data_IF_023171511222
#
_entry.id   IF_023171511222
#
_cell.length_a   1.000
_cell.length_b   1.000
_cell.length_c   1.000
_cell.angle_alpha   90.00
_cell.angle_beta   90.00
_cell.angle_gamma   90.00
#
_symmetry.space_group_name_H-M   'P 1'
#
loop_
_entity.id
_entity.type
_entity.pdbx_description
1 polymer ?
#
# COMPACT_ATOMS: atom_id res chain seq x y z
N UNK A 1 -30.66 30.43 -4.93
CA UNK A 1 -29.16 30.08 -4.37
C UNK A 1 -28.14 29.07 -5.22
N UNK A 2 -26.62 29.72 -5.36
CA UNK A 2 -25.78 29.46 -5.97
C UNK A 2 -24.81 28.70 -5.06
N UNK A 3 -24.87 27.49 -4.38
CA UNK A 3 -23.82 27.05 -3.23
C UNK A 3 -22.56 27.08 -3.89
N UNK A 4 -21.85 26.91 -5.28
CA UNK A 4 -20.80 26.42 -5.88
C UNK A 4 -20.25 28.09 -5.52
N UNK A 5 -20.74 28.91 -5.50
CA UNK A 5 -20.41 30.40 -5.12
C UNK A 5 -19.70 30.73 -3.61
N UNK A 6 -20.09 29.78 -2.77
CA UNK A 6 -19.92 29.08 -1.33
C UNK A 6 -18.51 28.67 -1.54
N UNK A 7 -17.98 27.54 -1.87
CA UNK A 7 -16.93 26.69 -2.23
C UNK A 7 -15.40 27.44 -2.21
N UNK A 8 -14.55 27.60 -1.25
CA UNK A 8 -13.19 27.81 -1.11
C UNK A 8 -12.66 27.52 -2.75
N UNK A 9 -11.81 28.95 -2.80
CA UNK A 9 -11.35 29.02 -4.46
C UNK A 9 -9.35 27.88 -4.20
N UNK A 10 -9.09 28.12 -2.41
CA UNK A 10 -7.94 27.28 -2.19
C UNK A 10 -7.87 25.93 -1.95
N UNK A 11 -9.09 25.57 -2.13
CA UNK A 11 -9.10 24.08 -1.76
C UNK A 11 -9.13 23.27 -3.38
N UNK A 12 -8.80 21.76 -2.97
CA UNK A 12 -8.56 21.01 -3.95
C UNK A 12 -9.22 21.22 -4.96
N UNK A 13 -8.91 20.74 -6.34
CA UNK A 13 -9.90 20.65 -7.37
C UNK A 13 -10.79 20.03 -7.62
N UNK A 14 -11.95 20.46 -8.19
CA UNK A 14 -12.89 19.62 -8.34
C UNK A 14 -12.64 18.10 -8.50
N UNK A 15 -14.06 16.73 -8.53
CA UNK A 15 -13.12 15.64 -8.99
C UNK A 15 -14.09 15.49 -10.51
N UNK A 16 -13.29 14.68 -11.02
CA UNK A 16 -13.92 14.52 -12.31
C UNK A 16 -15.11 13.32 -12.54
N UNK A 17 -16.29 13.27 -12.91
CA UNK A 17 -17.52 12.29 -12.81
C UNK A 17 -16.98 11.40 -13.49
N UNK A 18 -17.08 9.83 -12.80
CA UNK A 18 -16.01 8.58 -13.05
C UNK A 18 -17.10 7.75 -14.97
N UNK A 19 -16.46 7.62 -15.09
CA UNK A 19 -16.50 7.28 -16.49
C UNK A 19 -16.34 5.18 -17.09
N UNK A 20 -16.16 4.82 -15.97
CA UNK A 20 -15.47 3.72 -15.93
C UNK A 20 -14.11 3.54 -15.82
N UNK A 21 -13.68 1.99 -15.91
CA UNK A 21 -11.90 1.90 -16.05
C UNK A 21 -11.83 2.00 -17.10
N UNK A 22 -10.68 2.13 -17.67
CA UNK A 22 -10.01 2.27 -19.37
C UNK A 22 -9.51 0.78 -19.91
N UNK A 23 -9.75 -0.05 -20.80
CA UNK A 23 -9.63 -1.04 -21.09
C UNK A 23 -8.04 -1.52 -20.86
N UNK A 24 -7.09 -1.03 -20.82
CA UNK A 24 -5.79 -1.31 -20.15
C UNK A 24 -5.97 -0.48 -18.97
N UNK A 25 -6.36 -1.47 -17.75
CA UNK A 25 -6.29 -1.02 -16.43
C UNK A 25 -5.02 -1.44 -15.41
N UNK A 26 -4.10 -0.50 -15.79
CA UNK A 26 -2.52 -0.94 -14.52
C UNK A 26 -2.66 0.35 -13.64
N UNK A 27 -3.71 0.84 -13.20
CA UNK A 27 -3.57 2.00 -12.06
C UNK A 27 -4.33 1.06 -10.87
N UNK A 28 -4.32 1.63 -9.73
CA UNK A 28 -4.92 1.36 -8.49
C UNK A 28 -4.35 0.23 -7.53
N UNK A 29 -4.78 -0.52 -6.93
CA UNK A 29 -4.75 -1.81 -6.22
C UNK A 29 -5.43 -2.28 -5.90
N UNK A 30 -6.54 -3.10 -7.11
CA UNK A 30 -7.52 -3.71 -7.36
C UNK A 30 -7.20 -5.06 -7.25
N UNK A 31 -7.94 -6.43 -6.83
CA UNK A 31 -7.50 -7.34 -7.23
C UNK A 31 -8.04 -8.02 -8.50
N UNK A 32 -7.44 -9.09 -8.25
CA UNK A 32 -8.34 -10.33 -9.83
C UNK A 32 -9.37 -10.77 -9.30
N UNK A 33 -10.49 -10.63 -10.12
CA UNK A 33 -12.49 -10.61 -9.32
C UNK A 33 -12.46 -12.50 -9.65
N UNK A 34 -11.43 -13.30 -10.27
CA UNK A 34 -11.77 -14.18 -10.51
C UNK A 34 -11.60 -15.27 -9.03
N UNK A 35 -10.43 -13.79 -8.08
CA UNK A 35 -9.62 -14.78 -6.31
C UNK A 35 -10.62 -13.87 -5.43
N UNK A 36 -11.62 -13.61 -5.77
CA UNK A 36 -13.13 -12.92 -4.57
C UNK A 36 -13.48 -14.28 -4.13
N UNK A 37 -13.24 -14.42 -2.62
CA UNK A 37 -13.85 -16.60 -2.89
C UNK A 37 -15.49 -15.93 -2.20
N UNK A 38 -16.23 -15.66 -3.48
CA UNK A 38 -17.68 -15.05 -3.38
C UNK A 38 -18.69 -15.80 -2.40
N UNK A 39 -18.16 -17.87 -2.91
CA UNK A 39 -18.75 -18.77 -2.46
C UNK A 39 -18.74 -18.86 -0.98
N UNK A 40 -17.42 -18.77 -0.61
CA UNK A 40 -17.26 -18.67 0.86
C UNK A 40 -17.77 -17.77 1.48
N UNK A 41 -17.84 -16.51 1.03
CA UNK A 41 -18.54 -15.08 1.71
C UNK A 41 -19.85 -15.44 1.82
N UNK A 42 -20.21 -15.78 0.49
CA UNK A 42 -21.77 -16.48 0.36
C UNK A 42 -22.38 -17.03 2.10
N UNK A 43 -21.37 -18.47 2.58
CA UNK A 43 -21.72 -19.20 3.22
C UNK A 43 -21.04 -18.23 4.73
N UNK A 44 -20.72 -18.15 4.74
CA UNK A 44 -20.33 -16.94 5.93
C UNK A 44 -20.67 -16.00 6.25
N UNK A 45 -21.52 -15.09 5.28
CA UNK A 45 -23.04 -13.73 5.46
C UNK A 45 -24.22 -15.17 6.10
N UNK A 46 -24.27 -15.80 5.73
CA UNK A 46 -25.66 -16.30 6.09
C UNK A 46 -24.95 -16.94 7.32
N UNK A 47 -24.07 -17.67 7.54
CA UNK A 47 -23.83 -17.61 9.35
C UNK A 47 -23.97 -17.03 10.26
N UNK A 48 -23.28 -15.40 9.63
CA UNK A 48 -23.26 -14.69 10.40
C UNK A 48 -24.63 -13.91 10.81
N UNK A 49 -25.47 -13.68 9.98
CA UNK A 49 -26.66 -13.20 9.94
C UNK A 49 -27.54 -14.25 10.63
N UNK A 50 -27.26 -15.53 10.71
CA UNK A 50 -27.78 -16.71 11.62
C UNK A 50 -27.65 -16.69 12.82
N UNK A 51 -26.19 -16.66 13.18
CA UNK A 51 -25.84 -16.25 14.93
C UNK A 51 -25.67 -15.34 15.26
N UNK A 52 -25.34 -14.13 14.78
CA UNK A 52 -25.50 -13.11 15.38
C UNK A 52 -25.74 -11.76 14.70
N UNK A 53 -26.80 -11.93 13.78
CA UNK A 53 -27.53 -10.99 12.92
C UNK A 53 -28.39 -9.91 14.30
N UNK A 54 -29.09 -10.34 14.96
CA UNK A 54 -29.62 -9.72 16.27
C UNK A 54 -28.29 -8.55 16.71
N UNK A 55 -26.92 -8.52 16.64
CA UNK A 55 -25.59 -7.64 17.14
C UNK A 55 -26.11 -6.45 16.28
N UNK A 56 -26.20 -6.52 15.08
CA UNK A 56 -26.64 -5.35 14.28
C UNK A 56 -27.35 -4.05 14.40
N UNK A 57 -27.85 -4.26 15.58
CA UNK A 57 -28.74 -3.49 16.28
C UNK A 57 -28.32 -2.21 17.12
N UNK A 58 -26.85 -3.06 17.34
CA UNK A 58 -25.86 -2.03 18.10
C UNK A 58 -24.73 -1.74 17.72
N UNK A 59 -24.36 -0.46 17.76
CA UNK A 59 -23.43 0.06 17.21
C UNK A 59 -21.79 -0.63 17.98
N UNK A 60 -21.14 -1.08 17.21
CA UNK A 60 -19.45 -1.98 17.04
C UNK A 60 -20.34 -3.15 18.05
N UNK A 61 -21.60 -3.63 17.19
CA UNK A 61 -21.85 -5.26 17.86
C UNK A 61 -21.98 -5.22 19.01
N UNK A 62 -21.91 -4.58 20.21
CA UNK A 62 -21.57 -4.34 21.14
C UNK A 62 -20.67 -4.94 22.05
N UNK A 63 -19.42 -5.26 21.08
CA UNK A 63 -17.90 -5.20 21.09
C UNK A 63 -17.04 -4.08 21.79
N UNK A 64 -17.59 -3.16 21.91
CA UNK A 64 -16.96 -1.58 22.13
C UNK A 64 -16.26 -1.01 20.80
N UNK A 65 -15.78 0.03 21.07
CA UNK A 65 -15.05 1.05 19.88
C UNK A 65 -13.66 0.30 19.05
N UNK A 66 -12.94 -1.10 19.57
CA UNK A 66 -11.98 -1.62 18.97
C UNK A 66 -12.20 -2.59 17.83
N UNK A 67 -13.74 -2.62 17.51
CA UNK A 67 -14.36 -3.22 16.77
C UNK A 67 -14.37 -4.86 16.98
N UNK A 68 -15.27 -5.26 16.22
CA UNK A 68 -15.48 -7.31 16.32
C UNK A 68 -14.71 -8.14 16.91
N UNK A 69 -14.81 -8.79 18.13
CA UNK A 69 -13.87 -9.41 18.55
C UNK A 69 -13.17 -10.32 18.80
N UNK A 70 -14.19 -11.33 17.73
CA UNK A 70 -13.65 -12.54 17.05
C UNK A 70 -12.37 -12.39 16.04
N UNK A 71 -12.51 -11.09 15.01
CA UNK A 71 -11.87 -10.90 14.27
C UNK A 71 -10.12 -10.06 14.87
N UNK A 72 -10.60 -9.59 15.70
CA UNK A 72 -9.65 -9.19 16.68
C UNK A 72 -8.60 -10.34 17.21
N UNK A 73 -9.23 -11.70 17.55
CA UNK A 73 -8.69 -12.72 17.55
C UNK A 73 -8.00 -13.33 16.83
N UNK A 74 -8.15 -13.52 15.35
CA UNK A 74 -8.05 -13.86 14.25
C UNK A 74 -6.71 -13.44 13.99
N UNK A 75 -6.62 -11.71 13.80
CA UNK A 75 -5.69 -10.95 13.50
C UNK A 75 -4.26 -11.26 14.61
N UNK A 76 -5.04 -11.09 15.92
CA UNK A 76 -3.38 -11.35 16.90
C UNK A 76 -3.27 -13.10 16.32
N UNK A 77 -3.36 -13.53 16.30
CA UNK A 77 -3.37 -14.89 16.29
C UNK A 77 -2.55 -15.08 15.07
N UNK A 78 -3.08 -14.88 13.81
CA UNK A 78 -2.72 -14.13 12.47
C UNK A 78 -1.16 -13.98 12.51
N UNK A 79 -0.89 -12.38 13.09
CA UNK A 79 0.33 -11.77 13.07
C UNK A 79 1.51 -12.57 14.38
N UNK A 80 0.75 -13.08 15.06
CA UNK A 80 1.79 -14.30 15.39
C UNK A 80 2.23 -15.13 14.99
N UNK A 81 1.44 -15.93 13.87
CA UNK A 81 2.47 -17.32 13.13
C UNK A 81 2.66 -15.96 11.99
N UNK A 82 2.67 -14.72 11.48
CA UNK A 82 3.00 -14.88 10.10
C UNK A 82 3.94 -13.34 9.95
N UNK A 83 4.14 -12.60 11.38
CA UNK A 83 4.62 -12.10 10.95
C UNK A 83 5.59 -11.65 12.70
N UNK A 84 5.76 -12.54 12.97
CA UNK A 84 6.58 -12.55 14.57
C UNK A 84 5.96 -11.63 15.38
N UNK A 85 4.55 -10.91 15.75
CA UNK A 85 4.39 -9.67 16.24
C UNK A 85 3.54 -10.98 17.41
N UNK A 86 4.15 -10.50 18.61
CA UNK A 86 3.24 -10.37 20.41
C UNK A 86 2.10 -9.25 20.43
N UNK A 87 1.02 -9.94 20.30
CA UNK A 87 0.14 -8.69 20.67
C UNK A 87 -1.14 -9.55 21.05
N UNK A 88 -2.37 -9.24 21.49
CA UNK A 88 -3.36 -9.33 22.38
C UNK A 88 -4.65 -8.64 21.27
N UNK A 89 -6.20 -9.09 21.18
CA UNK A 89 -6.90 -8.84 20.61
C UNK A 89 -7.25 -7.36 21.31
N UNK A 90 -7.10 -6.68 22.33
CA UNK A 90 -6.79 -5.35 23.06
C UNK A 90 -5.51 -4.55 22.26
N UNK A 91 -4.87 -5.41 21.55
CA UNK A 91 -3.67 -3.98 20.96
C UNK A 91 -4.18 -4.16 19.80
N UNK A 92 -5.54 -4.42 19.44
CA UNK A 92 -5.91 -4.33 17.51
C UNK A 92 -7.39 -3.33 17.58
N UNK A 93 -6.96 -2.66 16.96
CA UNK A 93 -8.55 -1.57 15.78
C UNK A 93 -8.55 -1.67 14.92
N UNK A 94 -9.69 -2.06 14.42
CA UNK A 94 -10.22 -2.08 12.98
C UNK A 94 -10.86 -1.14 12.67
N UNK A 95 -10.08 -0.84 11.42
CA UNK A 95 -10.78 0.73 10.63
C UNK A 95 -11.21 0.31 9.40
N UNK A 96 -11.60 1.29 8.66
CA UNK A 96 -12.31 1.00 7.88
C UNK A 96 -10.99 1.47 6.39
N UNK A 97 -10.15 0.25 5.85
CA UNK A 97 -9.27 0.20 5.84
C UNK A 97 -7.75 0.75 6.22
N UNK A 98 -6.83 0.69 5.64
CA UNK A 98 -5.38 1.39 5.80
C UNK A 98 -5.49 2.91 5.72
N UNK A 99 -6.39 3.33 5.05
CA UNK A 99 -6.78 4.78 4.65
C UNK A 99 -7.44 5.47 5.75
N UNK A 100 -7.89 5.20 6.62
CA UNK A 100 -8.24 5.24 8.13
C UNK A 100 -7.40 5.44 9.23
N UNK A 101 -6.83 4.23 9.01
CA UNK A 101 -5.68 4.10 9.75
C UNK A 101 -4.73 4.82 10.06
N UNK A 102 -4.06 5.74 8.39
CA UNK A 102 -3.24 6.74 8.32
C UNK A 102 -3.94 8.04 8.54
N UNK A 103 -5.21 8.68 8.43
CA UNK A 103 -5.76 9.48 9.00
C UNK A 103 -5.80 9.72 10.23
N UNK A 104 -6.13 8.77 11.07
CA UNK A 104 -6.02 8.56 12.81
C UNK A 104 -5.00 8.80 13.58
N UNK A 105 -3.54 8.03 12.63
CA UNK A 105 -2.62 8.29 13.22
C UNK A 105 -2.26 9.42 13.24
N UNK A 106 -2.07 10.09 11.76
CA UNK A 106 -1.98 11.54 11.61
C UNK A 106 -2.83 12.66 12.22
N UNK A 107 -4.10 12.70 12.58
CA UNK A 107 -4.78 13.67 13.44
C UNK A 107 -4.29 13.31 15.14
N UNK A 108 -3.85 12.16 15.36
CA UNK A 108 -3.22 11.75 16.77
C UNK A 108 -2.28 12.83 16.96
N UNK A 109 -0.95 12.41 15.89
CA UNK A 109 0.46 12.93 16.14
C UNK A 109 0.86 14.07 15.55
N UNK A 110 -0.11 14.35 14.54
CA UNK A 110 0.42 15.46 13.47
C UNK A 110 -0.30 16.63 14.08
N UNK A 111 0.53 18.18 13.77
CA UNK A 111 -0.22 19.22 13.77
C UNK A 111 0.95 20.08 12.50
N UNK A 112 -0.50 21.07 12.02
CA UNK A 112 0.40 21.69 11.04
C UNK A 112 1.80 22.53 11.67
N UNK A 113 2.86 22.30 10.27
CA UNK A 113 4.43 22.80 10.23
C UNK A 113 4.91 21.03 11.24
N UNK A 114 4.57 20.16 11.93
CA UNK A 114 5.34 19.10 12.43
C UNK A 114 6.08 18.56 10.85
N UNK A 115 7.17 17.76 11.07
CA UNK A 115 7.83 17.10 10.26
C UNK A 115 7.90 15.76 10.45
N UNK A 116 7.78 15.14 9.44
CA UNK A 116 7.73 13.65 9.19
C UNK A 116 9.07 12.81 8.30
N UNK A 117 9.21 11.78 8.55
CA UNK A 117 10.38 10.94 7.78
C UNK A 117 9.52 10.02 7.04
N UNK A 118 9.53 10.00 5.45
CA UNK A 118 8.90 9.02 4.33
C UNK A 118 10.01 8.27 3.94
N UNK A 119 9.67 7.30 3.28
CA UNK A 119 10.13 6.43 2.09
C UNK A 119 10.06 8.07 0.75
N UNK A 120 11.17 8.06 0.05
CA UNK A 120 11.25 8.83 -0.91
C UNK A 120 10.42 8.52 -2.14
N UNK A 121 10.06 7.18 -2.42
CA UNK A 121 8.98 6.96 -3.44
C UNK A 121 8.13 5.65 -2.40
N UNK A 122 7.16 6.80 -2.15
CA UNK A 122 6.03 5.79 -1.16
C UNK A 122 4.34 5.88 -1.44
N UNK A 123 3.76 5.30 -0.56
CA UNK A 123 2.34 5.46 -1.09
C UNK A 123 2.12 6.33 -1.54
N UNK A 124 1.46 7.16 -2.72
CA UNK A 124 0.62 8.67 -2.63
C UNK A 124 -0.28 9.31 -1.81
N UNK A 125 -1.20 8.16 -1.40
CA UNK A 125 -1.60 8.88 -0.04
C UNK A 125 -1.37 8.89 1.37
N UNK A 126 -0.25 8.79 1.52
CA UNK A 126 0.13 9.22 2.44
C UNK A 126 0.61 11.13 2.30
N UNK A 127 1.79 11.42 1.24
CA UNK A 127 2.28 12.73 0.64
C UNK A 127 0.93 13.68 0.81
N UNK A 128 -0.17 12.95 -0.12
CA UNK A 128 -1.22 14.16 -0.02
C UNK A 128 -2.26 14.17 0.93
N UNK A 129 -1.74 13.35 2.04
CA UNK A 129 -2.65 13.62 3.44
C UNK A 129 -1.65 14.82 4.25
N UNK A 130 -0.77 14.57 4.05
CA UNK A 130 0.61 15.12 4.81
C UNK A 130 0.39 16.77 4.23
N UNK A 131 0.41 16.78 2.95
CA UNK A 131 0.28 18.48 2.25
C UNK A 131 -0.99 18.81 2.80
N UNK A 132 -2.38 18.23 2.81
CA UNK A 132 -3.54 18.89 3.64
C UNK A 132 -3.35 19.40 4.60
N UNK A 133 -2.47 18.40 5.20
CA UNK A 133 -2.65 18.91 7.35
C UNK A 133 -1.75 19.93 7.15
N UNK A 134 -0.36 20.60 6.02
CA UNK A 134 0.36 21.03 6.38
C UNK A 134 1.56 20.62 7.22
N UNK A 135 2.09 19.38 6.76
CA UNK A 135 2.98 18.93 7.57
C UNK A 135 4.46 18.80 6.35
N UNK A 136 4.78 18.75 6.96
CA UNK A 136 6.25 18.82 6.08
C UNK A 136 6.89 17.58 6.52
N UNK A 137 7.64 16.53 5.26
CA UNK A 137 8.40 15.70 5.00
C UNK A 137 9.13 15.62 4.12
N UNK A 138 10.30 14.53 4.52
CA UNK A 138 11.82 14.47 3.86
C UNK A 138 11.84 13.20 3.45
N UNK A 139 11.95 12.51 2.05
CA UNK A 139 11.85 11.09 1.71
C UNK A 139 13.28 10.69 1.81
N UNK A 140 13.77 9.40 2.49
CA UNK A 140 14.83 8.88 2.46
C UNK A 140 14.73 8.14 1.59
N UNK A 141 15.84 7.94 0.59
CA UNK A 141 16.08 7.48 -0.81
C UNK A 141 16.06 5.51 -0.41
N UNK A 142 15.63 5.33 -1.31
CA UNK A 142 15.61 3.68 -1.64
C UNK A 142 16.25 2.77 -2.34
N UNK A 143 16.85 1.64 -2.13
CA UNK A 143 17.75 0.85 -3.32
C UNK A 143 16.77 0.02 -3.05
N UNK A 144 17.47 -1.36 -4.20
CA UNK A 144 16.64 -2.85 -4.36
C UNK A 144 16.13 -3.29 -3.10
N UNK A 145 16.98 -3.28 -1.87
CA UNK A 145 16.24 -4.02 -0.60
C UNK A 145 15.68 -2.91 0.10
N UNK A 146 15.03 -1.60 -0.19
CA UNK A 146 14.25 -0.59 0.54
C UNK A 146 14.93 0.65 1.32
N UNK A 147 14.92 1.32 2.09
CA UNK A 147 15.24 2.57 3.03
C UNK A 147 16.39 2.39 3.17
N UNK A 148 17.28 3.58 2.09
CA UNK A 148 18.95 3.47 2.62
C UNK A 148 19.11 3.87 4.21
N UNK A 149 19.97 2.87 5.04
CA UNK A 149 20.17 3.28 6.27
C UNK A 149 21.06 4.12 6.82
N UNK A 150 22.10 4.33 5.37
CA UNK A 150 23.30 5.53 5.99
C UNK A 150 22.41 7.07 5.50
N UNK A 151 21.61 7.42 4.21
CA UNK A 151 20.50 8.42 4.25
C UNK A 151 20.18 8.54 5.23
N UNK A 152 19.59 7.76 5.92
CA UNK A 152 18.40 8.05 6.93
C UNK A 152 19.22 8.64 7.94
N UNK A 153 20.10 7.97 8.69
CA UNK A 153 21.35 8.57 9.99
C UNK A 153 21.17 9.85 9.22
N UNK A 154 21.87 10.02 8.16
CA UNK A 154 22.44 11.64 7.82
C UNK A 154 21.37 12.48 8.07
N UNK A 155 20.16 11.71 7.00
CA UNK A 155 18.99 13.19 7.46
C UNK A 155 18.30 13.16 9.00
N UNK A 156 18.84 12.28 9.62
CA UNK A 156 18.41 12.34 11.48
C UNK A 156 19.33 12.92 12.16
N UNK A 157 20.72 13.08 11.43
CA UNK A 157 21.49 14.15 12.18
C UNK A 157 21.53 15.85 11.46
N UNK A 158 21.11 15.83 10.33
CA UNK A 158 20.98 16.95 9.76
C UNK A 158 19.51 17.88 10.56
N UNK A 159 18.90 17.00 10.47
CA UNK A 159 17.34 17.29 11.22
C UNK A 159 17.85 17.56 13.04
N UNK A 160 18.46 17.38 13.60
CA UNK A 160 18.79 17.23 14.68
C UNK A 160 19.45 18.81 14.83
N UNK A 161 20.48 18.81 13.94
CA UNK A 161 21.56 20.51 13.71
C UNK A 161 20.50 21.60 14.03
N UNK A 162 19.53 21.41 13.24
CA UNK A 162 17.99 22.41 13.19
C UNK A 162 17.48 22.49 13.88
N UNK A 163 17.54 21.44 14.63
CA UNK A 163 16.35 21.06 16.62
C UNK A 163 14.95 20.60 16.03
N UNK A 164 14.69 20.19 14.63
CA UNK A 164 13.53 19.48 14.33
C UNK A 164 13.92 18.13 14.37
N UNK A 165 12.48 17.44 15.15
CA UNK A 165 12.53 16.18 15.61
C UNK A 165 11.10 15.73 14.71
N UNK A 166 11.77 14.43 13.61
CA UNK A 166 10.46 13.86 13.26
C UNK A 166 9.27 13.61 14.00
N UNK A 167 8.07 13.35 13.98
CA UNK A 167 7.48 12.43 15.15
C UNK A 167 7.24 11.23 14.57
N UNK A 168 7.31 11.34 13.50
CA UNK A 168 7.52 9.65 12.84
C UNK A 168 8.25 9.24 11.69
N UNK A 169 8.79 8.12 11.59
CA UNK A 169 8.94 7.39 10.37
C UNK A 169 8.35 6.65 9.61
N UNK A 170 7.14 7.25 8.64
CA UNK A 170 6.54 6.07 7.87
C UNK A 170 7.44 5.43 6.78
N UNK A 171 7.05 4.01 7.08
CA UNK A 171 7.49 2.46 5.74
C UNK A 171 6.85 1.68 4.97
N UNK A 172 6.88 1.25 4.33
CA UNK A 172 6.56 0.30 4.21
C UNK A 172 7.47 -0.91 3.82
N UNK A 173 8.04 -1.50 4.54
CA UNK A 173 8.99 -2.55 4.61
C UNK A 173 8.88 -4.03 3.44
N UNK A 174 7.81 -4.55 3.42
CA UNK A 174 7.12 -5.41 3.05
C UNK A 174 6.59 -5.17 1.11
N UNK A 175 7.31 -5.51 0.10
CA UNK A 175 6.53 -5.09 -0.86
C UNK A 175 6.23 -3.78 -0.92
N UNK A 176 7.06 -3.30 -0.95
CA UNK A 176 6.73 -1.74 -1.04
C UNK A 176 6.27 -1.42 -2.30
N UNK A 177 5.45 0.10 -1.52
CA UNK A 177 4.36 0.50 -2.53
C UNK A 177 5.20 1.89 -3.18
N UNK A 178 6.01 2.19 -4.45
CA UNK A 178 5.62 1.35 -5.28
C UNK A 178 6.69 0.21 -5.70
N UNK A 179 7.97 0.32 -5.14
CA UNK A 179 8.94 -0.83 -5.43
C UNK A 179 9.17 -1.90 -5.48
N UNK A 180 7.98 -2.34 -4.76
CA UNK A 180 7.92 -4.21 -4.40
C UNK A 180 9.05 -4.60 -3.70
N UNK A 181 9.94 -3.57 -3.42
CA UNK A 181 10.79 -4.18 -2.73
C UNK A 181 10.55 -4.76 -1.28
N UNK A 182 11.56 -6.03 -0.83
CA UNK A 182 11.12 -6.34 0.59
C UNK A 182 12.48 -6.23 1.55
N UNK A 183 12.44 -5.44 1.87
CA UNK A 183 13.27 -4.95 2.88
C UNK A 183 13.73 -6.08 4.16
N UNK A 184 14.95 -6.33 3.70
CA UNK A 184 16.29 -7.50 4.65
C UNK A 184 15.73 -7.46 6.48
N UNK A 185 15.60 -8.63 6.86
CA UNK A 185 15.60 -8.43 8.56
C UNK A 185 16.89 -7.89 8.71
N UNK A 186 18.31 -7.65 8.33
CA UNK A 186 19.15 -7.22 9.09
C UNK A 186 19.21 -5.55 8.87
N UNK A 187 18.68 -4.80 7.38
CA UNK A 187 18.30 -3.23 7.64
C UNK A 187 17.02 -3.07 8.15
N UNK A 188 16.03 -4.14 8.36
CA UNK A 188 14.84 -3.48 9.33
C UNK A 188 15.71 -3.19 10.46
N UNK A 189 16.32 -4.14 11.06
CA UNK A 189 17.18 -4.18 12.54
C UNK A 189 17.77 -2.94 12.89
N UNK A 190 18.78 -2.08 12.00
CA UNK A 190 19.50 -1.13 11.76
C UNK A 190 18.77 -0.13 11.44
N UNK A 191 17.46 0.14 10.80
CA UNK A 191 16.98 1.09 10.84
C UNK A 191 15.76 1.34 12.06
N UNK A 192 15.71 0.02 12.90
CA UNK A 192 15.00 0.41 14.23
C UNK A 192 15.98 1.02 15.34
N UNK A 193 17.62 0.18 15.50
CA UNK A 193 18.41 0.75 16.43
C UNK A 193 18.77 2.70 15.89
N UNK A 194 18.89 2.85 14.72
CA UNK A 194 18.66 3.95 14.30
C UNK A 194 17.63 4.85 15.27
N UNK A 195 16.31 4.73 14.62
CA UNK A 195 14.94 5.39 14.87
C UNK A 195 14.99 5.48 16.69
N UNK A 196 15.03 4.32 17.27
CA UNK A 196 15.53 4.63 18.65
C UNK A 196 16.38 5.28 19.29
N UNK A 197 17.24 5.18 18.71
CA UNK A 197 18.84 5.90 19.54
C UNK A 197 18.42 7.45 19.10
N UNK A 198 17.51 7.60 18.10
CA UNK A 198 16.83 9.03 17.64
C UNK A 198 15.62 9.23 18.07
N UNK A 199 15.18 8.69 19.10
CA UNK A 199 13.50 8.96 19.88
C UNK A 199 12.51 9.21 18.55
N UNK A 200 12.62 8.69 17.58
CA UNK A 200 11.59 8.79 16.06
C UNK A 200 10.50 7.46 15.93
N UNK A 201 9.46 7.53 16.34
CA UNK A 201 8.28 6.18 16.32
C UNK A 201 8.76 5.91 14.72
N UNK A 202 8.38 4.70 14.50
CA UNK A 202 7.89 4.37 13.14
C UNK A 202 6.47 3.69 13.48
N UNK A 203 6.18 4.57 12.00
CA UNK A 203 4.75 4.03 11.53
C UNK A 203 4.60 3.06 10.41
N UNK A 204 4.47 1.25 10.90
CA UNK A 204 4.75 0.65 9.84
C UNK A 204 3.38 -0.03 9.06
N UNK A 205 3.34 0.47 7.36
CA UNK A 205 2.26 -0.16 6.64
C UNK A 205 2.59 -1.32 6.17
N UNK A 206 2.03 -2.48 6.20
CA UNK A 206 2.39 -3.69 6.46
C UNK A 206 1.21 -4.46 5.51
N UNK A 207 0.31 -3.48 4.47
CA UNK A 207 -0.87 -3.93 3.66
C UNK A 207 -0.39 -5.46 2.65
N UNK A 208 0.76 -5.39 2.26
CA UNK A 208 1.35 -6.34 0.91
C UNK A 208 1.98 -7.57 1.50
N UNK A 209 2.24 -7.50 2.92
CA UNK A 209 3.53 -8.78 3.00
C UNK A 209 2.71 -10.11 3.47
N UNK A 210 1.56 -10.44 3.06
CA UNK A 210 0.73 -11.67 2.95
C UNK A 210 1.16 -12.29 1.32
N UNK A 211 1.59 -10.84 0.23
CA UNK A 211 1.46 -11.45 -0.55
C UNK A 211 3.59 -11.80 -1.39
N UNK A 212 4.38 -11.81 -0.32
CA UNK A 212 5.05 -12.31 -1.13
C UNK A 212 5.86 -13.98 -1.27
N UNK A 213 5.92 -14.30 -2.52
CA UNK A 213 6.33 -15.23 -3.12
C UNK A 213 7.58 -16.48 -2.63
N UNK A 214 8.64 -14.82 -2.38
CA UNK A 214 9.95 -15.14 -3.08
C UNK A 214 10.51 -14.79 -1.65
N UNK A 215 11.30 -16.33 -0.65
CA UNK A 215 12.29 -15.79 0.33
C UNK A 215 10.91 -15.90 1.64
N UNK A 216 11.43 -15.72 2.83
CA UNK A 216 11.12 -15.55 3.95
C UNK A 216 10.15 -14.24 4.25
N UNK A 217 9.47 -14.05 4.51
CA UNK A 217 8.71 -12.77 5.40
C UNK A 217 10.00 -12.20 6.37
N UNK A 218 10.12 -11.31 6.71
CA UNK A 218 11.00 -10.98 7.67
C UNK A 218 10.36 -10.41 8.73
N UNK A 219 10.73 -10.36 9.71
CA UNK A 219 9.82 -9.81 10.86
C UNK A 219 9.51 -8.57 11.12
N UNK A 220 8.79 -8.27 11.73
CA UNK A 220 7.77 -6.58 11.81
C UNK A 220 8.81 -5.35 12.40
N UNK A 221 9.04 -4.23 12.34
CA UNK A 221 9.24 -3.39 13.03
C UNK A 221 8.54 -3.50 14.47
N UNK A 222 7.17 -4.02 14.49
CA UNK A 222 6.78 -3.98 15.37
C UNK A 222 7.30 -5.15 15.95
N UNK A 223 7.37 -6.29 15.49
CA UNK A 223 7.79 -7.65 16.53
C UNK A 223 9.26 -7.48 16.75
N UNK A 224 9.78 -6.43 16.21
CA UNK A 224 11.14 -6.58 16.78
C UNK A 224 11.65 -5.14 17.89
N UNK A 225 10.43 -4.61 18.22
CA UNK A 225 10.11 -3.38 19.26
C UNK A 225 9.72 -4.18 20.19
N UNK A 226 8.76 -5.50 20.19
CA UNK A 226 7.97 -5.89 21.11
C UNK A 226 6.83 -4.74 21.37
N UNK A 227 6.56 -4.07 20.12
CA UNK A 227 5.19 -3.40 20.18
C UNK A 227 5.83 -1.67 20.87
N UNK A 228 6.87 -1.45 21.39
CA UNK A 228 7.56 -0.27 21.77
C UNK A 228 7.62 0.57 20.54
N UNK A 229 7.18 1.90 20.40
CA UNK A 229 7.64 2.65 19.32
C UNK A 229 7.29 3.01 18.12
N UNK A 230 6.23 1.70 17.88
CA UNK A 230 5.71 1.22 16.78
C UNK A 230 4.11 1.13 16.50
N UNK A 231 3.87 1.84 15.28
CA UNK A 231 2.54 1.84 15.46
C UNK A 231 2.15 0.85 13.99
N UNK A 232 1.58 -0.09 14.13
CA UNK A 232 1.34 -1.24 12.78
C UNK A 232 0.14 -0.94 12.00
N UNK A 233 0.15 -0.58 10.92
CA UNK A 233 -1.02 -0.78 10.48
C UNK A 233 -0.88 -2.16 9.14
N UNK A 234 -1.72 -2.91 8.40
CA UNK A 234 -2.58 -3.92 8.58
C UNK A 234 -3.99 -3.61 7.68
N UNK A 235 -3.63 -4.83 6.17
CA UNK A 235 -5.05 -4.21 5.56
C UNK A 235 -5.61 -5.83 5.05
N UNK A 236 -6.85 -6.23 4.92
CA UNK A 236 -7.47 -7.06 4.54
C UNK A 236 -7.80 -6.89 2.58
N UNK A 237 -7.12 -5.51 2.28
CA UNK A 237 -7.65 -5.38 0.90
C UNK A 237 -6.46 -6.09 -0.23
N UNK A 238 -5.82 -6.76 -0.02
CA UNK A 238 -4.89 -7.33 -0.64
C UNK A 238 -4.56 -8.56 -0.92
N UNK A 239 -5.30 -9.26 0.28
CA UNK A 239 -5.14 -10.43 1.11
C UNK A 239 -6.77 -10.94 0.38
N UNK A 240 -7.89 -10.14 0.40
CA UNK A 240 -9.08 -10.68 0.38
C UNK A 240 -9.82 -9.80 -0.99
N UNK A 241 -10.19 -8.72 -0.58
CA UNK A 241 -11.29 -8.07 -1.09
C UNK A 241 -11.20 -6.37 -0.45
N UNK A 242 -10.55 -5.53 -1.34
CA UNK A 242 -10.56 -4.21 -1.36
C UNK A 242 -11.91 -3.37 -1.00
N UNK A 243 -12.89 -4.01 -1.43
CA UNK A 243 -14.53 -3.48 -1.12
C UNK A 243 -14.95 -3.39 0.12
N UNK A 244 -14.44 -4.59 0.78
CA UNK A 244 -14.81 -5.14 1.93
C UNK A 244 -14.49 -3.74 3.42
N UNK A 245 -13.27 -2.94 2.92
CA UNK A 245 -13.23 -1.85 3.49
C UNK A 245 -12.73 -2.24 5.14
N UNK A 246 -11.70 -3.11 5.32
CA UNK A 246 -11.74 -3.91 6.15
C UNK A 246 -9.78 -3.54 6.66
N UNK A 247 -9.44 -2.94 7.54
CA UNK A 247 -8.29 -2.94 7.80
C UNK A 247 -7.85 -3.04 9.60
N UNK A 248 -6.76 -2.81 10.10
CA UNK A 248 -6.58 -2.39 11.47
C UNK A 248 -5.31 -1.87 11.68
N UNK A 249 -5.22 -0.97 12.59
CA UNK A 249 -4.18 -0.65 13.67
C UNK A 249 -3.51 -1.76 14.68
N UNK A 250 -2.15 -1.75 14.52
CA UNK A 250 -1.80 -2.61 15.86
C UNK A 250 -1.09 -1.64 16.69
N UNK A 251 -1.46 -1.54 17.95
CA UNK A 251 -0.57 -0.83 19.03
C UNK A 251 -1.07 -0.69 20.11
N UNK A 252 -0.10 -0.53 21.40
CA UNK A 252 -0.49 -0.50 23.27
C UNK A 252 -1.73 -0.13 23.66
N UNK A 253 -2.38 0.42 24.19
CA UNK A 253 -3.41 0.86 24.27
C UNK A 253 -3.38 2.02 25.40
N UNK A 254 -2.06 2.62 25.98
CA UNK A 254 -1.77 3.68 26.18
C UNK A 254 -1.55 4.36 24.44
N UNK A 255 -1.46 4.00 23.22
CA UNK A 255 -1.24 4.77 21.88
C UNK A 255 -2.37 4.61 21.60
N UNK A 256 -3.25 3.56 21.28
CA UNK A 256 -5.06 3.56 20.88
C UNK A 256 -5.98 4.33 21.62
N UNK A 257 -5.68 4.20 23.10
CA UNK A 257 -6.95 5.64 23.97
C UNK A 257 -6.70 6.61 23.13
N UNK A 258 -5.08 7.17 22.69
CA UNK A 258 -5.27 8.84 22.12
C UNK A 258 -5.87 8.81 20.92
N UNK A 259 -5.57 7.47 19.76
CA UNK A 259 -6.47 7.43 18.67
C UNK A 259 -8.16 7.11 18.74
N UNK A 260 -8.44 6.41 19.76
CA UNK A 260 -10.38 6.12 20.11
C UNK A 260 -10.95 7.78 19.91
N UNK A 261 -10.66 8.81 20.01
CA UNK A 261 -11.32 10.28 20.10
C UNK A 261 -11.15 10.72 18.66
N UNK A 262 -10.38 10.38 18.00
CA UNK A 262 -10.35 10.70 16.87
C UNK A 262 -11.19 9.93 15.33
N UNK A 263 -11.36 8.40 16.21
CA UNK A 263 -12.55 7.30 15.10
C UNK A 263 -13.78 8.00 15.58
N UNK A 264 -14.18 8.94 14.49
CA UNK A 264 -15.81 9.34 15.08
C UNK A 264 -17.12 8.86 13.97
N UNK A 265 -16.40 8.17 13.67
CA UNK A 265 -17.44 7.14 12.48
C UNK A 265 -18.59 6.26 12.95
N UNK A 266 -18.47 6.24 14.25
CA UNK A 266 -19.06 5.10 15.15
C UNK A 266 -19.44 3.69 14.93
N UNK A 267 -18.17 3.30 14.20
CA UNK A 267 -17.19 2.06 13.77
C UNK A 267 -17.26 1.47 12.77
N UNK A 268 -16.02 0.82 12.02
CA UNK A 268 -16.48 0.35 10.79
C UNK A 268 -17.58 -0.84 10.65
N UNK A 269 -17.77 -1.12 9.06
CA UNK A 269 -19.10 -1.46 8.67
C UNK A 269 -18.54 -3.17 9.73
N UNK A 270 -20.01 -3.43 9.82
CA UNK A 270 -20.29 -4.38 11.05
C UNK A 270 -20.37 -5.65 10.55
N UNK A 271 -21.01 -6.15 9.46
CA UNK A 271 -21.20 -6.83 8.41
C UNK A 271 -19.63 -7.67 8.28
N UNK A 272 -18.98 -6.54 7.81
CA UNK A 272 -17.86 -7.52 6.98
C UNK A 272 -17.17 -7.82 8.11
N UNK A 273 -16.77 -7.35 8.68
CA UNK A 273 -16.28 -7.47 10.20
C UNK A 273 -16.89 -8.80 10.70
N UNK A 274 -17.87 -9.48 10.85
CA UNK A 274 -18.58 -10.71 10.77
C UNK A 274 -18.29 -11.84 9.92
N UNK A 275 -18.66 -11.44 9.06
CA UNK A 275 -17.86 -12.21 7.51
C UNK A 275 -16.65 -12.30 8.09
N UNK A 276 -15.96 -11.85 8.09
CA UNK A 276 -14.51 -12.15 7.98
C UNK A 276 -14.05 -12.72 9.64
N UNK A 277 -14.46 -12.85 10.35
CA UNK A 277 -14.57 -13.38 11.44
C UNK A 277 -14.96 -15.33 11.48
N UNK A 278 -15.72 -15.15 10.45
CA UNK A 278 -16.13 -16.26 10.48
C UNK A 278 -15.25 -16.92 9.43
N UNK A 279 -14.77 -16.14 7.94
CA UNK A 279 -14.39 -16.79 6.80
C UNK A 279 -12.58 -17.19 7.06
N UNK A 280 -11.71 -16.36 7.90
CA UNK A 280 -10.92 -16.40 8.19
C UNK A 280 -10.06 -17.29 8.50
N UNK A 281 -10.74 -17.91 10.02
CA UNK A 281 -10.04 -19.17 10.80
C UNK A 281 -9.88 -20.01 9.68
N UNK A 282 -11.11 -20.63 8.94
CA UNK A 282 -11.13 -21.79 7.89
C UNK A 282 -10.15 -21.46 6.62
N UNK A 283 -10.24 -20.34 6.04
CA UNK A 283 -9.80 -20.15 4.75
C UNK A 283 -8.89 -19.06 4.17
N UNK A 284 -8.33 -18.62 5.52
CA UNK A 284 -7.43 -17.67 4.72
C UNK A 284 -6.22 -18.20 4.27
N UNK A 285 -5.73 -18.71 5.22
CA UNK A 285 -4.28 -19.56 4.98
C UNK A 285 -4.29 -20.20 3.89
N UNK A 286 -5.35 -20.79 2.65
CA UNK A 286 -5.00 -21.54 1.81
C UNK A 286 -5.51 -20.75 0.48
N UNK A 287 -6.36 -19.72 0.94
CA UNK A 287 -6.95 -18.39 0.49
C UNK A 287 -5.70 -17.71 -0.23
N UNK A 288 -4.19 -17.34 0.99
CA UNK A 288 -3.53 -16.33 0.61
C UNK A 288 -2.19 -17.22 -0.16
N UNK A 289 -2.19 -18.09 0.14
CA UNK A 289 -1.37 -19.01 -0.37
C UNK A 289 -1.35 -19.31 -1.75
N UNK A 290 -2.83 -19.67 -2.25
CA UNK A 290 -3.50 -19.98 -4.22
C UNK A 290 -3.35 -18.02 -4.80
N UNK A 291 -3.74 -17.25 -4.18
CA UNK A 291 -3.66 -15.77 -4.30
C UNK A 291 -2.38 -15.78 -4.70
N UNK A 292 -1.09 -15.61 -3.81
CA UNK A 292 0.38 -15.06 -3.88
C UNK A 292 1.07 -16.05 -5.23
N UNK A 293 0.43 -17.28 -5.26
CA UNK A 293 1.16 -17.91 -6.38
C UNK A 293 0.13 -17.52 -7.95
N UNK A 294 -0.80 -17.28 -8.16
CA UNK A 294 -1.01 -16.78 -9.42
C UNK A 294 -0.79 -15.43 -9.44
N UNK A 295 -0.46 -14.46 -8.14
CA UNK A 295 -0.07 -13.19 -8.50
C UNK A 295 1.75 -13.19 -8.88
N UNK A 296 2.21 -14.59 -8.55
CA UNK A 296 3.48 -14.49 -8.88
C UNK A 296 3.64 -14.55 -10.80
N UNK A 297 2.76 -15.74 -10.85
CA UNK A 297 2.44 -15.99 -12.57
C UNK A 297 2.15 -14.71 -13.22
N UNK A 298 1.17 -13.79 -12.68
CA UNK A 298 1.04 -12.53 -13.42
C UNK A 298 1.77 -11.47 -13.59
N UNK A 299 2.83 -11.57 -12.14
CA UNK A 299 3.79 -10.79 -12.56
C UNK A 299 4.93 -11.21 -13.55
N UNK A 300 5.01 -12.68 -13.80
CA UNK A 300 6.18 -13.36 -14.67
C UNK A 300 5.81 -13.18 -15.97
N UNK A 301 4.40 -12.35 -16.77
CA UNK A 301 3.47 -12.19 -17.98
C UNK A 301 3.66 -10.96 -17.89
N UNK A 302 4.04 -9.46 -16.83
CA UNK A 302 4.12 -8.16 -17.18
C UNK A 302 5.78 -8.59 -16.78
N UNK A 303 6.44 -8.63 -16.40
CA UNK A 303 8.18 -8.76 -16.75
C UNK A 303 7.98 -9.36 -18.19
N UNK A 304 7.81 -10.62 -18.68
CA UNK A 304 8.03 -11.04 -19.82
C UNK A 304 7.40 -10.27 -20.95
N UNK A 305 6.57 -9.21 -20.45
CA UNK A 305 5.74 -8.22 -21.78
C UNK A 305 6.97 -7.10 -21.77
N UNK A 306 7.46 -6.88 -20.51
CA UNK A 306 7.78 -5.44 -20.42
C UNK A 306 9.81 -5.86 -20.62
N UNK A 307 10.01 -6.96 -20.93
CA UNK A 307 11.54 -7.41 -21.63
C UNK A 307 11.13 -7.57 -22.87
N UNK A 308 10.17 -8.32 -23.73
CA UNK A 308 9.42 -8.62 -24.82
C UNK A 308 9.71 -7.00 -25.56
N UNK A 309 8.38 -6.31 -25.24
CA UNK A 309 8.87 -4.59 -26.10
C UNK A 309 9.66 -3.30 -25.99
N UNK A 310 10.01 -3.54 -24.29
CA UNK A 310 11.01 -2.30 -23.96
C UNK A 310 12.55 -2.94 -23.71
N UNK A 311 12.51 -4.37 -23.34
CA UNK A 311 14.07 -4.77 -23.71
C UNK A 311 15.23 -3.70 -22.49
N UNK A 312 15.98 -3.27 -22.89
CA UNK A 312 16.65 -2.50 -22.19
C UNK A 312 16.32 -0.64 -21.97
N UNK A 313 15.18 -0.35 -22.42
CA UNK A 313 14.78 0.58 -22.00
C UNK A 313 14.03 1.01 -21.17
N UNK A 314 13.57 -0.44 -20.49
CA UNK A 314 12.85 -0.22 -19.13
C UNK A 314 13.35 -0.99 -18.16
N UNK A 315 14.08 -0.19 -17.24
CA UNK A 315 14.69 -1.15 -16.23
C UNK A 315 13.87 -0.75 -14.64
N UNK A 316 13.69 -2.29 -14.30
CA UNK A 316 13.15 -2.36 -13.40
C UNK A 316 13.42 -3.67 -12.60
N UNK A 317 13.13 -3.43 -11.03
CA UNK A 317 13.74 -4.62 -9.99
C UNK A 317 12.28 -5.78 -10.23
N UNK A 318 12.60 -7.09 -10.63
CA UNK A 318 11.59 -7.97 -10.41
C UNK A 318 10.99 -8.26 -9.24
N UNK A 319 9.63 -7.62 -9.22
CA UNK A 319 9.33 -8.11 -7.64
C UNK A 319 8.85 -9.25 -6.97
N UNK A 320 9.46 -9.66 -5.80
CA UNK A 320 9.60 -10.51 -4.84
C UNK A 320 8.07 -10.49 -4.22
N UNK A 321 6.76 -9.76 -4.50
CA UNK A 321 5.54 -9.87 -3.78
C UNK A 321 4.84 -9.10 -4.44
N UNK A 322 3.47 -9.28 -4.06
CA UNK A 322 2.64 -7.90 -4.37
C UNK A 322 1.60 -7.90 -5.71
N UNK A 323 1.43 -6.38 -6.22
CA UNK A 323 0.71 -6.32 -7.34
C UNK A 323 1.36 -5.61 -8.29
N UNK A 324 2.62 -4.64 -8.32
CA UNK A 324 3.12 -3.73 -8.71
C UNK A 324 4.17 -3.81 -9.19
N UNK A 325 4.70 -3.52 -10.74
CA UNK A 325 6.16 -3.12 -11.29
C UNK A 325 6.44 -1.69 -11.47
N UNK A 326 7.52 -1.52 -10.62
CA UNK A 326 8.25 0.10 -11.06
C UNK A 326 8.93 -0.21 -12.11
N UNK A 327 8.73 0.82 -13.12
CA UNK A 327 9.43 1.05 -14.19
C UNK A 327 10.08 2.45 -13.89
N UNK A 328 11.66 2.45 -14.63
CA UNK A 328 12.64 3.53 -14.67
C UNK A 328 12.48 3.55 -16.61
N UNK A 329 12.43 4.72 -17.27
CA UNK A 329 12.81 4.88 -18.48
C UNK A 329 13.71 5.72 -18.91
N UNK A 330 14.24 5.57 -19.92
CA UNK A 330 15.23 6.70 -20.12
C UNK A 330 15.16 8.42 -19.96
N UNK A 331 16.04 9.32 -19.50
CA UNK A 331 15.60 10.72 -19.05
C UNK A 331 15.28 11.45 -19.40
N UNK A 332 14.48 11.42 -21.12
CA UNK A 332 14.15 12.20 -21.92
C UNK A 332 12.63 11.92 -22.16
N UNK A 333 11.93 10.41 -21.74
CA UNK A 333 10.70 10.05 -21.29
C UNK A 333 10.15 10.17 -20.03
N UNK A 334 9.29 11.59 -20.43
CA UNK A 334 8.26 12.83 -19.62
C UNK A 334 6.87 11.55 -19.26
N UNK A 335 6.85 10.75 -17.58
CA UNK A 335 6.19 9.95 -17.48
C UNK A 335 4.58 10.19 -17.10
N UNK A 336 5.05 11.69 -16.94
CA UNK A 336 2.92 12.36 -16.43
C UNK A 336 2.75 12.72 -18.30
N UNK A 337 3.62 12.90 -18.83
CA UNK A 337 2.91 12.96 -20.43
C UNK A 337 2.79 11.99 -21.04
N UNK A 338 3.48 10.63 -20.51
CA UNK A 338 3.11 9.22 -21.29
C UNK A 338 2.02 8.91 -20.66
N UNK A 339 1.56 9.08 -19.31
CA UNK A 339 0.18 8.91 -18.61
C UNK A 339 -1.05 9.37 -19.41
N UNK A 340 -1.03 10.67 -19.83
CA UNK A 340 -1.70 11.73 -20.00
C UNK A 340 -1.85 10.82 -21.69
N UNK A 341 -0.75 10.36 -22.52
CA UNK A 341 -0.92 10.09 -24.02
C UNK A 341 -1.69 8.59 -24.15
N UNK A 342 -1.14 7.76 -22.96
CA UNK A 342 -1.34 6.09 -22.82
C UNK A 342 -2.91 6.28 -22.65
N UNK A 343 -3.46 7.35 -21.55
CA UNK A 343 -4.86 7.18 -21.39
C UNK A 343 -5.80 7.63 -22.58
N UNK A 344 -5.11 8.74 -23.15
CA UNK A 344 -6.16 8.96 -24.82
C UNK A 344 -6.20 7.74 -25.50
N UNK A 345 -5.49 6.88 -25.46
CA UNK A 345 -4.98 5.14 -26.18
C UNK A 345 -6.01 4.38 -25.54
N UNK A 346 -6.77 4.70 -24.17
CA UNK A 346 -7.24 3.52 -23.64
C UNK A 346 -6.47 2.99 -22.55
N UNK A 347 -4.94 3.31 -22.68
CA UNK A 347 -4.28 2.98 -21.35
C UNK A 347 -3.88 3.52 -19.81
N UNK A 348 -4.46 3.13 -18.77
CA UNK A 348 -4.12 3.84 -17.71
C UNK A 348 -2.81 3.45 -16.71
N UNK A 349 -1.31 4.17 -16.69
CA UNK A 349 -0.79 3.97 -15.82
C UNK A 349 -0.27 4.84 -14.54
N UNK A 350 -0.28 4.78 -13.27
CA UNK A 350 0.57 5.87 -12.69
C UNK A 350 1.89 6.43 -12.45
N UNK A 351 2.07 7.71 -12.83
CA UNK A 351 3.16 8.50 -12.97
C UNK A 351 3.84 8.65 -12.29
N UNK A 352 5.27 8.95 -11.88
CA UNK A 352 5.99 8.73 -10.89
C UNK A 352 6.38 10.05 -10.23
N UNK A 353 5.82 11.56 -10.50
CA UNK A 353 5.73 12.17 -9.64
C UNK A 353 4.66 11.94 -8.38
N UNK A 354 3.57 11.56 -9.03
CA UNK A 354 2.49 11.04 -8.10
C UNK A 354 2.95 9.91 -7.06
N UNK A 355 4.11 9.73 -6.70
CA UNK A 355 4.26 8.47 -5.90
C UNK A 355 5.96 8.20 -5.25
N UNK A 356 6.51 9.60 -5.79
CA UNK A 356 7.78 9.58 -5.47
C UNK A 356 8.54 10.89 -5.36
N UNK A 357 9.16 11.60 -4.74
CA UNK A 357 9.51 13.01 -4.52
C UNK A 357 11.30 12.86 -5.09
N UNK A 358 11.67 11.49 -4.95
CA UNK A 358 13.54 11.30 -6.00
C UNK A 358 13.09 12.02 -7.16
N UNK A 359 14.44 12.22 -7.53
CA UNK A 359 15.13 13.24 -8.63
C UNK A 359 14.69 12.17 -9.95
N UNK A 360 14.55 10.93 -9.96
CA UNK A 360 14.21 10.16 -11.06
C UNK A 360 12.42 10.33 -11.39
N UNK A 361 11.68 10.36 -10.19
CA UNK A 361 10.27 10.83 -10.53
C UNK A 361 9.90 10.77 -11.79
N UNK A 362 10.20 11.84 -12.38
CA UNK A 362 9.60 12.33 -13.75
C UNK A 362 9.84 10.83 -14.66
N UNK A 363 10.98 10.40 -14.81
CA UNK A 363 11.41 9.35 -15.51
C UNK A 363 10.38 7.82 -14.88
N UNK A 364 9.72 8.04 -13.75
CA UNK A 364 9.25 6.35 -13.55
C UNK A 364 7.90 6.79 -13.74
N UNK A 365 7.39 5.38 -13.73
CA UNK A 365 6.12 4.80 -13.69
C UNK A 365 5.48 3.79 -13.08
N UNK A 366 4.70 3.39 -12.37
CA UNK A 366 4.07 2.16 -11.84
C UNK A 366 2.73 1.32 -12.76
N UNK A 367 2.91 0.44 -13.02
CA UNK A 367 1.96 -0.84 -13.58
C UNK A 367 1.62 -1.61 -12.39
N UNK A 368 -0.01 -1.21 -11.87
CA UNK A 368 -0.41 -2.81 -11.57
C UNK A 368 -0.67 -3.73 -12.61
N UNK A 369 -0.31 -5.20 -12.64
CA UNK A 369 -0.72 -6.29 -13.20
C UNK A 369 -1.52 -7.24 -11.88
N UNK A 370 -2.06 -7.01 -10.89
CA UNK A 370 -3.09 -7.96 -10.08
C UNK A 370 -4.10 -7.80 -10.38
N UNK A 371 -4.59 -6.34 -11.18
CA UNK A 371 -6.34 -6.65 -11.72
C UNK A 371 -6.47 -7.02 -13.26
N UNK A 372 -5.91 -6.69 -14.22
CA UNK A 372 -5.68 -6.96 -15.44
C UNK A 372 -5.42 -8.72 -15.66
N UNK A 373 -6.51 -9.18 -16.45
CA UNK A 373 -5.74 -11.25 -17.26
C UNK A 373 -4.57 -10.74 -17.99
N UNK A 374 -4.20 -11.71 -17.83
CA UNK A 374 -2.87 -12.01 -18.56
C UNK A 374 -3.03 -11.45 -20.19
N UNK A 375 -4.13 -11.72 -20.98
CA UNK A 375 -3.78 -11.11 -22.16
C UNK A 375 -3.96 -9.81 -22.46
N UNK A 376 -4.53 -9.38 -21.04
CA UNK A 376 -4.72 -7.29 -21.39
C UNK A 376 -3.67 -7.24 -20.75
N UNK A 377 -2.49 -7.91 -19.87
CA UNK A 377 -1.06 -6.76 -19.47
C UNK A 377 -0.38 -7.34 -20.96
N UNK A 378 -0.42 -8.52 -21.83
CA UNK A 378 0.69 -8.55 -22.68
C UNK A 378 0.40 -7.54 -23.68
N UNK A 379 -0.51 -7.38 -24.27
CA UNK A 379 -1.36 -5.79 -25.32
C UNK A 379 -0.97 -4.85 -24.86
N UNK A 380 -1.40 -4.49 -23.34
CA UNK A 380 -1.27 -3.16 -22.71
C UNK A 380 0.09 -2.93 -22.88
N UNK A 381 1.02 -3.78 -22.54
CA UNK A 381 2.48 -3.23 -22.50
C UNK A 381 3.29 -3.25 -24.01
N UNK A 382 2.35 -4.06 -24.95
CA UNK A 382 2.64 -3.87 -26.54
C UNK A 382 2.76 -2.62 -26.57
N UNK A 383 1.09 -2.36 -26.40
CA UNK A 383 0.86 -0.97 -26.97
C UNK A 383 1.74 0.24 -26.12
N UNK A 384 1.85 0.28 -24.91
CA UNK A 384 2.37 1.36 -24.06
C UNK A 384 4.00 1.68 -24.68
N UNK A 385 4.57 0.25 -25.30
CA UNK A 385 5.68 0.05 -25.74
C UNK A 385 5.52 1.37 -27.31
N UNK A 386 4.34 1.11 -27.76
CA UNK A 386 4.53 1.76 -29.53
C UNK A 386 4.40 2.80 -28.83
N UNK A 387 3.49 3.12 -28.10
CA UNK A 387 3.39 4.97 -27.71
C UNK A 387 4.42 5.58 -27.35
N UNK A 388 5.79 4.73 -26.12
CA UNK A 388 7.31 5.37 -25.95
C UNK A 388 7.69 5.61 -27.37
N UNK A 389 7.52 4.24 -28.30
CA UNK A 389 7.72 5.16 -29.80
C UNK A 389 7.91 5.90 -30.98
N UNK A 390 6.42 5.97 -30.20
CA UNK A 390 5.96 7.35 -31.38
C UNK A 390 6.41 8.26 -30.63
N UNK A 391 6.09 8.72 -29.58
CA UNK A 391 6.05 10.00 -28.97
C UNK A 391 7.50 10.34 -28.16
N UNK A 392 8.29 9.37 -27.57
CA UNK A 392 10.00 9.68 -27.17
C UNK A 392 10.96 9.20 -28.06
N UNK A 393 10.23 8.37 -28.95
CA UNK A 393 11.36 7.92 -29.72
C UNK A 393 12.31 6.72 -29.52
N UNK A 394 11.61 5.94 -27.93
CA UNK A 394 11.99 4.42 -27.50
C UNK A 394 12.27 3.58 -28.70
N UNK A 395 13.29 2.73 -28.72
CA UNK A 395 12.86 1.51 -29.67
C UNK A 395 12.34 0.65 -29.21
N UNK A 396 11.64 -0.25 -29.96
CA UNK A 396 10.82 -0.94 -29.71
C UNK A 396 11.81 -2.37 -29.78
N UNK A 397 11.75 -3.11 -28.87
CA UNK A 397 12.82 -4.80 -28.14
C UNK A 397 13.02 -5.32 -29.57
N UNK A 398 11.33 -5.60 -29.82
CA UNK A 398 10.99 -6.65 -31.27
C UNK A 398 12.03 -6.39 -32.41
N UNK A 399 12.18 -4.89 -32.78
CA UNK A 399 12.45 -4.33 -34.48
C UNK A 399 14.29 -4.57 -33.70
N UNK A 400 14.72 -5.03 -32.98
CA UNK A 400 15.88 -5.51 -32.92
C UNK A 400 16.40 -6.60 -33.55
N UNK A 401 17.23 -6.86 -34.30
CA UNK A 401 17.67 -8.25 -34.93
C UNK A 401 18.67 -9.00 -34.18
N UNK A 402 19.25 -8.01 -33.05
CA UNK A 402 20.38 -8.73 -32.32
C UNK A 402 19.71 -9.47 -30.76
N UNK A 403 18.79 -9.43 -30.10
CA UNK A 403 18.28 -10.08 -29.51
C UNK A 403 17.43 -11.72 -29.94
N UNK A 404 18.41 -12.25 -30.05
CA UNK A 404 18.18 -13.45 -30.39
C UNK A 404 19.70 -14.81 -29.64
N UNK A 405 19.47 -14.57 -28.39
CA UNK A 405 19.15 -16.21 -27.44
C UNK A 405 19.43 -15.95 -26.28
#
# INVERSE_FOLDING_TARGET
MNITSLLPSDKLAPARRWTGFQPFNFIGGHNDASFVPSHAFQTSVAKALETDGHRLATYNLGDGPLGHRGLRQFIAGMLHRRASMSCSEEDILIVSGSLQALDLVNQTMLRPGDTVLIEASTYAGVMSRLDRMGVHYHGVPLDEDGMDVTALAGMLEELASQNIRPRYLYTIPSVQNPTGSVMPQERRQHIFEIAQRCNVPIFEDDCYSDLVWEGDRPATFYGLADGKGVIYCGSFSKSLAPALRVGYLVAPWEVLSHILPYKTDAGSGALEQMVLADFCPEHYENHVTALTQHLAQKCDIMCAALDRYFGASADYTRPKGGIFVWVTMPDHVDSMKLATVAGAEGISINSGPDWSIAPEAPHQFRLCFGYPDAAIIEEGVMRLAKICQKEFGVPLAIDNPYHVS
#
